data_IF_721053244016
#
_entry.id   IF_721053244016
#
_cell.length_a   1.000
_cell.length_b   1.000
_cell.length_c   1.000
_cell.angle_alpha   90.00
_cell.angle_beta   90.00
_cell.angle_gamma   90.00
#
_symmetry.space_group_name_H-M   'P 1'
#
loop_
_entity.id
_entity.type
_entity.pdbx_description
1 polymer ?
#
# COMPACT_ATOMS: atom_id res chain seq x y z
N UNK A 1 1.61 -3.13 14.55
CA UNK A 1 -0.20 -2.73 14.45
C UNK A 1 -0.13 -1.32 14.55
N UNK A 2 -0.14 -0.46 13.39
CA UNK A 2 -0.19 0.78 13.26
C UNK A 2 -1.90 1.40 12.75
N UNK A 3 -1.85 2.63 13.79
CA UNK A 3 -3.35 2.87 13.67
C UNK A 3 -3.35 4.05 12.78
N UNK A 4 -2.63 3.90 11.52
CA UNK A 4 -2.78 4.41 10.00
C UNK A 4 -2.96 4.10 9.36
N UNK A 5 -4.48 3.12 9.18
CA UNK A 5 -5.53 2.92 8.47
C UNK A 5 -5.66 4.26 7.38
N UNK A 6 -6.69 4.17 6.65
CA UNK A 6 -7.00 5.07 5.71
C UNK A 6 -8.62 5.78 6.40
N UNK A 7 -9.15 4.67 7.15
CA UNK A 7 -10.09 4.97 8.12
C UNK A 7 -10.10 6.11 9.40
N UNK A 8 -9.00 6.60 9.23
CA UNK A 8 -8.21 7.12 10.96
C UNK A 8 -8.70 8.72 10.93
N UNK A 9 -8.77 9.30 9.55
CA UNK A 9 -9.49 10.68 9.22
C UNK A 9 -11.65 10.70 9.21
N UNK A 10 -11.64 10.04 9.10
CA UNK A 10 -13.52 9.47 9.56
C UNK A 10 -13.38 9.25 10.84
N UNK A 11 -12.25 8.36 11.76
CA UNK A 11 -12.74 8.33 12.99
C UNK A 11 -12.11 9.40 13.23
N UNK A 12 -11.45 10.35 13.11
CA UNK A 12 -10.98 12.07 13.80
C UNK A 12 -12.18 12.85 13.55
N UNK A 13 -13.30 12.66 12.28
CA UNK A 13 -14.30 13.74 12.34
C UNK A 13 -15.76 12.89 13.46
N UNK A 14 -15.35 12.09 13.31
CA UNK A 14 -16.20 11.39 14.32
C UNK A 14 -16.23 11.58 15.68
N UNK A 15 -14.93 11.76 16.20
CA UNK A 15 -14.55 11.96 17.35
C UNK A 15 -14.54 13.49 17.89
N UNK A 16 -14.29 14.29 17.21
CA UNK A 16 -14.41 15.56 17.24
C UNK A 16 -15.60 16.28 16.99
N UNK A 17 -16.66 16.32 15.84
CA UNK A 17 -17.48 16.88 15.37
C UNK A 17 -19.41 16.16 15.83
N UNK A 18 -18.78 14.54 15.77
CA UNK A 18 -19.72 13.45 15.27
C UNK A 18 -20.59 13.82 13.90
N UNK A 19 -19.51 14.51 13.15
CA UNK A 19 -20.38 14.81 12.00
C UNK A 19 -19.06 14.59 10.82
N UNK A 20 -18.74 13.34 9.56
CA UNK A 20 -18.09 13.75 8.62
C UNK A 20 -18.61 14.67 7.29
N UNK A 21 -18.03 15.30 6.86
CA UNK A 21 -18.30 16.22 5.59
C UNK A 21 -18.36 15.03 4.36
N UNK A 22 -19.46 15.41 3.56
CA UNK A 22 -19.60 14.93 2.82
C UNK A 22 -18.61 14.76 1.69
N UNK A 23 -17.95 15.83 1.31
CA UNK A 23 -16.27 15.73 0.44
C UNK A 23 -15.48 14.75 0.68
N UNK A 24 -14.73 15.05 2.59
CA UNK A 24 -14.47 14.03 3.27
C UNK A 24 -14.84 12.65 2.91
N UNK A 25 -15.97 12.05 3.09
CA UNK A 25 -16.52 10.72 2.90
C UNK A 25 -16.62 10.24 1.54
N UNK A 26 -17.14 11.33 0.55
CA UNK A 26 -16.69 10.95 -0.86
C UNK A 26 -15.04 10.35 -1.17
N UNK A 27 -13.96 11.36 -1.07
CA UNK A 27 -12.78 11.45 -0.72
C UNK A 27 -12.43 10.07 -0.60
N UNK A 28 -12.60 9.41 1.02
CA UNK A 28 -12.55 8.55 1.43
C UNK A 28 -12.94 7.06 1.17
N UNK A 29 -14.21 7.37 0.68
CA UNK A 29 -14.82 5.92 -0.38
C UNK A 29 -14.09 5.73 -1.47
N UNK A 30 -13.86 6.67 -2.68
CA UNK A 30 -13.22 6.73 -3.78
C UNK A 30 -11.85 6.17 -3.53
N UNK A 31 -10.82 6.38 -2.34
CA UNK A 31 -9.56 5.94 -2.45
C UNK A 31 -9.62 4.74 -1.47
N UNK A 32 -10.74 4.04 -1.13
CA UNK A 32 -11.06 2.78 -0.54
C UNK A 32 -11.25 1.47 -1.44
N UNK A 33 -11.92 2.24 -2.70
CA UNK A 33 -12.48 1.14 -3.47
C UNK A 33 -11.68 1.38 -4.82
N UNK A 34 -10.37 2.68 -4.66
CA UNK A 34 -9.26 2.43 -5.67
C UNK A 34 -8.28 1.39 -5.17
N UNK A 35 -8.22 1.28 -3.61
CA UNK A 35 -7.21 0.75 -3.18
C UNK A 35 -7.79 -1.07 -3.18
N UNK A 36 -8.75 -1.49 -2.95
CA UNK A 36 -9.78 -2.72 -3.34
C UNK A 36 -9.40 -3.19 -4.30
N UNK A 37 -9.81 -2.24 -5.27
CA UNK A 37 -9.68 -2.65 -7.12
C UNK A 37 -8.04 -2.91 -7.38
N UNK A 38 -6.94 -2.31 -6.91
CA UNK A 38 -5.43 -2.52 -6.92
C UNK A 38 -5.33 -3.96 -6.48
N UNK A 39 -5.86 -3.61 -5.33
CA UNK A 39 -5.41 -5.41 -4.34
C UNK A 39 -5.70 -6.02 -5.17
N UNK A 40 -6.77 -6.52 -5.32
CA UNK A 40 -7.35 -7.52 -6.69
C UNK A 40 -6.81 -7.90 -7.76
N UNK A 41 -6.10 -6.43 -8.46
CA UNK A 41 -5.31 -6.78 -9.48
C UNK A 41 -4.30 -7.46 -9.21
N UNK A 42 -3.47 -6.58 -8.26
CA UNK A 42 -2.06 -7.16 -7.63
C UNK A 42 -1.95 -8.69 -7.23
N UNK A 43 -3.55 -9.16 -6.31
CA UNK A 43 -3.14 -10.74 -6.04
C UNK A 43 -3.96 -11.59 -7.50
N UNK A 44 -4.24 -11.25 -8.12
CA UNK A 44 -4.81 -12.00 -9.80
C UNK A 44 -3.47 -12.43 -10.06
N UNK A 45 -3.07 -10.82 -10.60
CA UNK A 45 -1.97 -10.68 -11.85
C UNK A 45 -0.47 -11.32 -11.31
N UNK A 46 -0.29 -10.86 -9.78
CA UNK A 46 0.56 -11.10 -9.19
C UNK A 46 0.55 -11.93 -7.77
N UNK A 47 0.54 -13.30 -7.87
CA UNK A 47 0.26 -13.85 -6.47
C UNK A 47 1.24 -13.65 -5.28
N UNK A 48 1.05 -13.25 -4.56
CA UNK A 48 2.00 -13.25 -3.18
C UNK A 48 2.36 -11.58 -3.41
N UNK A 49 2.13 -11.02 -4.30
CA UNK A 49 2.07 -9.18 -3.70
C UNK A 49 1.52 -8.74 -2.46
N UNK A 50 2.19 -8.04 -2.33
CA UNK A 50 2.33 -7.48 -0.95
C UNK A 50 1.89 -5.69 -0.63
N UNK A 51 0.76 -4.81 -0.55
CA UNK A 51 0.82 -3.91 -0.26
C UNK A 51 1.70 -3.22 0.92
N UNK A 52 2.71 -2.41 0.51
CA UNK A 52 3.66 -1.94 1.85
C UNK A 52 3.44 -0.42 2.23
N UNK A 53 2.56 0.02 1.43
CA UNK A 53 2.44 1.61 1.78
C UNK A 53 1.37 1.79 0.77
N UNK A 54 -0.20 3.12 1.49
CA UNK A 54 -0.85 3.38 1.02
C UNK A 54 -1.15 5.08 2.01
N UNK A 55 -0.99 6.09 0.98
CA UNK A 55 -1.30 7.46 1.28
C UNK A 55 -1.94 7.94 0.27
N UNK A 56 -3.08 8.62 0.80
CA UNK A 56 -4.04 8.67 -0.19
C UNK A 56 -4.41 8.29 -1.38
N UNK A 57 -3.79 9.06 -2.50
CA UNK A 57 -3.91 8.08 -3.93
C UNK A 57 -2.45 7.52 -3.97
N UNK A 58 -1.47 7.42 -3.33
CA UNK A 58 -0.43 6.81 -3.87
C UNK A 58 0.14 5.53 -2.73
N UNK A 59 -0.15 4.35 -3.93
CA UNK A 59 -0.30 3.18 -3.48
C UNK A 59 1.53 1.94 -3.92
N UNK A 60 1.88 1.41 -3.06
CA UNK A 60 3.13 0.58 -2.89
C UNK A 60 3.49 -0.69 -3.07
N UNK A 61 3.36 -1.52 -3.84
CA UNK A 61 2.92 -3.17 -3.79
C UNK A 61 4.64 -3.59 -3.84
N UNK A 62 4.50 -4.23 -3.09
CA UNK A 62 5.80 -5.69 -3.44
C UNK A 62 5.52 -6.69 -3.88
N UNK A 63 6.37 -7.22 -4.84
CA UNK A 63 5.68 -8.28 -5.96
C UNK A 63 7.11 -8.82 -6.19
N UNK A 64 6.76 -10.43 -5.75
CA UNK A 64 7.41 -11.36 -5.61
C UNK A 64 8.59 -11.63 -6.79
N UNK A 65 10.19 -11.65 -6.56
CA UNK A 65 10.77 -11.96 -7.78
C UNK A 65 10.70 -13.11 -8.71
N UNK A 66 10.12 -13.72 -8.56
CA UNK A 66 9.55 -15.47 -9.55
C UNK A 66 7.64 -14.96 -10.01
N UNK A 67 7.81 -13.37 -9.85
CA UNK A 67 6.33 -13.62 -10.36
C UNK A 67 6.56 -13.17 -12.04
N UNK A 68 7.20 -12.17 -11.84
CA UNK A 68 7.45 -11.34 -13.44
C UNK A 68 8.50 -10.61 -13.98
N UNK A 69 8.91 -10.26 -15.13
CA UNK A 69 10.17 -9.65 -15.37
C UNK A 69 9.50 -7.99 -15.33
N UNK A 70 9.89 -7.14 -15.27
CA UNK A 70 9.88 -6.06 -14.75
C UNK A 70 8.90 -5.30 -15.82
N UNK A 71 9.51 -5.98 -17.10
CA UNK A 71 8.89 -5.23 -18.78
C UNK A 71 7.47 -6.23 -18.81
N UNK A 72 7.27 -6.91 -18.21
CA UNK A 72 5.92 -8.04 -18.27
C UNK A 72 5.05 -7.09 -17.42
N UNK A 73 5.74 -6.78 -15.82
CA UNK A 73 4.61 -5.97 -14.97
C UNK A 73 4.06 -4.23 -15.63
N UNK A 74 5.12 -3.51 -16.53
CA UNK A 74 4.97 -2.61 -17.41
C UNK A 74 3.83 -3.05 -18.15
N UNK A 75 3.88 -3.43 -18.96
CA UNK A 75 2.60 -4.17 -20.22
C UNK A 75 1.31 -4.30 -19.22
N UNK A 76 1.32 -4.78 -18.37
CA UNK A 76 -0.08 -5.74 -17.40
C UNK A 76 -0.49 -4.12 -16.42
N UNK A 77 0.34 -3.13 -16.16
CA UNK A 77 -0.05 -2.05 -15.52
C UNK A 77 -0.53 -1.20 -16.70
N UNK A 78 0.10 -1.09 -17.92
CA UNK A 78 -0.55 -0.34 -19.02
C UNK A 78 -1.47 -0.66 -19.32
N UNK A 79 -1.84 -2.11 -19.95
CA UNK A 79 -3.10 -2.47 -20.59
C UNK A 79 -4.40 -2.50 -19.29
N UNK A 80 -3.98 -2.44 -18.21
CA UNK A 80 -5.05 -2.08 -17.50
C UNK A 80 -5.02 -0.58 -16.57
N UNK A 81 -4.73 0.36 -17.14
CA UNK A 81 -3.96 1.66 -16.45
C UNK A 81 -5.41 2.42 -16.59
N UNK A 82 -6.25 2.38 -17.38
CA UNK A 82 -7.19 3.12 -17.17
C UNK A 82 -8.71 2.37 -16.39
N UNK A 83 -8.60 1.01 -16.45
CA UNK A 83 -9.79 0.52 -16.14
C UNK A 83 -9.34 0.34 -14.38
N UNK A 84 -8.09 0.42 -13.62
CA UNK A 84 -7.36 1.11 -12.23
C UNK A 84 -7.58 2.47 -12.30
N UNK A 85 -7.77 3.07 -13.03
CA UNK A 85 -7.63 4.77 -12.46
C UNK A 85 -6.52 5.17 -12.07
N UNK A 86 -4.98 4.11 -13.20
CA UNK A 86 -3.80 4.92 -12.35
C UNK A 86 -3.28 5.85 -13.43
N UNK A 87 -2.92 7.70 -12.84
CA UNK A 87 -2.57 8.75 -13.39
C UNK A 87 -0.99 8.01 -14.20
N UNK A 88 -0.05 7.84 -12.99
CA UNK A 88 1.28 6.98 -13.11
C UNK A 88 1.55 6.23 -12.06
N UNK A 89 2.32 5.43 -12.69
CA UNK A 89 3.08 3.99 -11.99
C UNK A 89 4.62 4.20 -12.46
N UNK A 90 5.54 3.43 -11.87
CA UNK A 90 6.70 2.92 -11.54
C UNK A 90 7.35 1.85 -11.24
N UNK A 91 8.08 0.54 -12.00
CA UNK A 91 8.29 -0.15 -11.20
C UNK A 91 9.84 0.20 -11.18
N UNK A 92 10.34 -0.62 -10.15
CA UNK A 92 11.96 -0.59 -9.34
C UNK A 92 12.46 -1.70 -8.41
N UNK A 93 13.18 -2.31 -8.74
CA UNK A 93 13.82 -3.51 -8.68
C UNK A 93 14.28 -3.25 -6.66
N UNK A 94 14.01 -4.07 -5.78
CA UNK A 94 14.32 -3.67 -3.91
C UNK A 94 15.65 -3.71 -4.54
N UNK A 95 16.80 -2.71 -3.75
CA UNK A 95 17.45 -2.09 -4.07
C UNK A 95 18.40 -3.18 -2.48
N UNK A 96 19.68 -3.64 -2.88
CA UNK A 96 20.19 -4.12 -1.47
C UNK A 96 20.15 -3.19 -0.10
N UNK A 97 20.25 -1.32 -0.93
CA UNK A 97 20.07 -1.09 0.84
C UNK A 97 18.91 -0.79 1.33
N UNK A 98 17.42 -0.84 0.60
CA UNK A 98 16.39 -0.89 1.40
C UNK A 98 16.41 -2.55 1.72
N UNK A 99 16.93 -3.89 1.04
CA UNK A 99 16.78 -4.96 1.89
C UNK A 99 17.65 -4.86 3.54
N UNK A 100 18.27 -4.20 3.17
CA UNK A 100 19.84 -3.95 4.47
C UNK A 100 18.88 -3.36 5.32
N UNK A 101 18.55 -2.33 5.30
CA UNK A 101 17.45 -1.15 6.25
C UNK A 101 16.15 -2.13 6.44
N UNK A 102 15.77 -2.58 5.94
CA UNK A 102 14.17 -3.54 6.49
C UNK A 102 14.94 -4.35 7.14
N UNK A 103 15.89 -5.07 7.44
CA UNK A 103 16.94 -5.91 8.17
C UNK A 103 16.95 -5.16 9.49
N UNK A 104 17.37 -4.29 9.26
CA UNK A 104 17.93 -3.12 10.24
C UNK A 104 17.05 -2.96 11.56
N UNK A 105 15.74 -2.85 10.64
CA UNK A 105 14.80 -2.47 11.04
C UNK A 105 13.88 -3.18 12.32
N UNK A 106 14.00 -4.08 11.25
CA UNK A 106 13.28 -5.66 12.14
C UNK A 106 14.22 -6.07 13.69
N UNK A 107 15.47 -5.88 12.77
CA UNK A 107 16.48 -6.16 14.13
C UNK A 107 16.80 -5.17 15.74
N UNK A 108 15.81 -3.91 15.30
CA UNK A 108 15.74 -3.48 16.29
C UNK A 108 14.52 -3.46 17.29
N UNK A 109 13.59 -4.18 16.79
CA UNK A 109 12.65 -4.68 17.11
C UNK A 109 12.49 -6.01 18.51
N UNK A 110 13.35 -6.28 17.66
CA UNK A 110 13.71 -8.02 18.49
C UNK A 110 14.54 -7.70 19.56
N UNK A 111 15.18 -6.51 20.16
CA UNK A 111 16.05 -6.14 20.90
C UNK A 111 15.39 -5.86 22.35
N UNK A 112 14.29 -5.14 21.72
CA UNK A 112 13.51 -4.39 22.83
C UNK A 112 12.45 -4.91 23.94
N UNK A 113 12.31 -6.35 23.49
CA UNK A 113 11.23 -7.26 23.94
C UNK A 113 12.11 -8.43 25.08
N UNK A 114 13.27 -8.48 24.63
CA UNK A 114 14.42 -9.32 25.22
C UNK A 114 15.19 -8.69 26.83
N UNK A 115 14.84 -7.49 27.42
CA UNK A 115 15.42 -6.85 28.45
C UNK A 115 14.60 -6.80 29.39
N UNK A 116 13.20 -7.10 29.23
CA UNK A 116 12.17 -7.50 30.33
C UNK A 116 11.99 -8.50 30.67
N UNK A 117 12.91 -9.61 31.52
CA UNK A 117 13.50 -10.67 31.98
C UNK A 117 14.25 -11.08 33.01
#
# INVERSE_FOLDING_TARGET
>A
MNGEGNGSVLNSYLETSGIIPMDVFCAWWHTETMSSALQEFFQVKFPGSQLIEHQGGHFRFQVPKHALRPFAIFGLLEENKEQLHISEYGVSETSLEHIFNTMAAQQGEEQLLGSAR
#
